data_IF_074029694549
#
_entry.id   IF_074029694549
#
_cell.length_a   1.000
_cell.length_b   1.000
_cell.length_c   1.000
_cell.angle_alpha   90.00
_cell.angle_beta   90.00
_cell.angle_gamma   90.00
#
_symmetry.space_group_name_H-M   'P 1'
#
loop_
_entity.id
_entity.type
_entity.pdbx_description
1 polymer ?
#
# COMPACT_ATOMS: atom_id res chain seq x y z
N UNK A 1 10.41 3.20 8.15
CA UNK A 1 10.92 2.18 9.13
C UNK A 1 11.46 1.48 8.65
N UNK A 2 12.91 1.34 9.23
CA UNK A 2 13.99 0.54 8.55
C UNK A 2 13.71 -1.37 9.08
N UNK A 3 12.84 -1.45 10.00
CA UNK A 3 11.74 -2.81 10.32
C UNK A 3 11.52 -3.37 9.21
N UNK A 4 10.75 -2.51 8.16
CA UNK A 4 9.44 -2.54 6.95
C UNK A 4 10.53 -3.22 5.94
N UNK A 5 12.19 -2.49 5.79
CA UNK A 5 12.91 -2.83 4.88
C UNK A 5 13.80 -4.65 5.23
N UNK A 6 14.00 -4.37 6.44
CA UNK A 6 14.62 -5.76 7.12
C UNK A 6 13.27 -6.99 6.87
N UNK A 7 12.23 -6.72 7.32
CA UNK A 7 11.19 -7.67 6.81
C UNK A 7 10.99 -7.87 5.48
N UNK A 8 11.16 -6.99 4.93
CA UNK A 8 11.10 -7.44 3.40
C UNK A 8 12.58 -8.00 2.96
N UNK A 9 13.00 -7.83 3.26
CA UNK A 9 14.33 -8.37 2.85
C UNK A 9 14.50 -9.91 3.26
N UNK A 10 13.83 -10.14 4.46
CA UNK A 10 13.72 -11.90 5.02
C UNK A 10 12.82 -12.19 3.96
N UNK A 11 11.48 -11.86 3.89
CA UNK A 11 11.02 -12.13 3.06
C UNK A 11 11.02 -12.84 1.27
N UNK A 12 12.65 -11.93 0.78
CA UNK A 12 12.85 -12.27 -0.29
C UNK A 12 14.35 -13.54 -0.34
N UNK A 13 14.72 -13.43 0.66
CA UNK A 13 15.72 -13.97 0.94
C UNK A 13 14.99 -15.24 1.04
N UNK A 14 13.92 -15.82 1.78
CA UNK A 14 13.21 -17.11 2.20
C UNK A 14 12.28 -17.48 0.85
N UNK A 15 12.02 -16.89 -0.03
CA UNK A 15 11.45 -16.85 -1.18
C UNK A 15 12.45 -17.30 -2.44
N UNK A 16 12.01 -18.21 -3.33
CA UNK A 16 12.10 -18.99 -4.84
C UNK A 16 12.01 -17.97 -5.09
N UNK A 17 12.75 -17.63 -6.78
CA UNK A 17 12.30 -17.02 -7.98
C UNK A 17 10.06 -17.44 -8.53
N UNK A 18 10.10 -18.45 -8.17
CA UNK A 18 8.62 -19.59 -8.66
C UNK A 18 7.37 -18.32 -7.51
N UNK A 19 8.16 -18.85 -5.62
CA UNK A 19 7.33 -18.02 -4.89
C UNK A 19 7.67 -16.90 -4.51
N UNK A 20 8.38 -15.89 -5.06
CA UNK A 20 8.81 -14.79 -4.65
C UNK A 20 7.40 -13.53 -4.73
N UNK A 21 6.76 -13.98 -5.20
CA UNK A 21 5.36 -12.97 -5.87
C UNK A 21 4.68 -13.60 -4.44
N UNK A 22 4.22 -14.65 -4.45
CA UNK A 22 3.29 -14.75 -2.75
C UNK A 22 3.94 -14.13 -1.98
N UNK A 23 5.17 -14.55 -1.66
CA UNK A 23 5.64 -14.32 -0.73
C UNK A 23 5.61 -12.82 -0.09
N UNK A 24 5.53 -11.74 -1.27
CA UNK A 24 5.71 -10.41 -1.22
C UNK A 24 4.11 -9.81 -0.91
N UNK A 25 3.27 -10.40 -2.05
CA UNK A 25 1.60 -10.45 -1.28
C UNK A 25 1.55 -10.70 0.51
N UNK A 26 1.47 -11.72 0.49
CA UNK A 26 1.08 -11.86 1.91
C UNK A 26 2.35 -11.04 2.97
N UNK A 27 3.76 -10.57 2.46
CA UNK A 27 3.80 -9.51 3.33
C UNK A 27 2.88 -8.40 3.20
N UNK A 28 2.51 -7.83 2.08
CA UNK A 28 1.93 -6.78 1.42
C UNK A 28 -0.13 -6.53 2.03
N UNK A 29 -0.08 -7.57 2.61
CA UNK A 29 -1.31 -8.17 2.93
C UNK A 29 -1.23 -7.91 4.61
N UNK A 30 -0.31 -7.96 5.40
CA UNK A 30 0.39 -7.68 6.49
C UNK A 30 0.14 -6.17 6.76
N UNK A 31 1.21 -5.56 5.89
CA UNK A 31 1.20 -4.00 5.85
C UNK A 31 -0.26 -3.78 5.72
N UNK A 32 -0.91 -3.69 4.65
CA UNK A 32 -2.19 -3.30 4.85
C UNK A 32 -3.11 -3.80 6.01
N UNK A 33 -3.31 -4.84 6.38
CA UNK A 33 -4.11 -4.93 7.93
C UNK A 33 -3.26 -3.97 9.09
N UNK A 34 -2.42 -3.80 8.92
CA UNK A 34 -1.00 -2.51 10.04
C UNK A 34 -2.00 -1.06 9.52
N UNK A 35 -1.87 -1.14 8.21
CA UNK A 35 -2.25 0.33 8.27
C UNK A 35 -3.50 0.95 8.22
N UNK A 36 -4.81 -0.34 8.07
CA UNK A 36 -5.82 -0.22 7.99
C UNK A 36 -6.45 0.10 9.64
N UNK A 37 -5.12 -0.47 10.04
CA UNK A 37 -5.43 -0.87 12.02
C UNK A 37 -5.51 0.45 12.36
N UNK A 38 -3.97 1.39 12.08
CA UNK A 38 -3.84 2.41 12.01
C UNK A 38 -4.48 3.69 11.86
N UNK A 39 -5.31 3.97 10.53
CA UNK A 39 -6.63 4.31 9.63
C UNK A 39 -7.61 4.27 11.09
N UNK A 40 -7.87 3.18 11.54
CA UNK A 40 -8.93 3.21 12.48
C UNK A 40 -8.77 3.79 13.67
N UNK A 41 -7.68 3.66 14.50
CA UNK A 41 -7.52 3.89 15.67
C UNK A 41 -7.40 5.61 15.32
N UNK A 42 -6.47 6.21 14.86
CA UNK A 42 -6.82 7.64 14.40
C UNK A 42 -8.26 8.46 14.28
N UNK A 43 -9.43 7.60 13.41
CA UNK A 43 -10.84 7.96 13.82
C UNK A 43 -11.44 7.52 15.15
N UNK A 44 -10.85 6.51 15.63
CA UNK A 44 -11.55 6.15 17.18
C UNK A 44 -11.01 7.49 18.10
N UNK A 45 -9.87 7.92 18.15
CA UNK A 45 -9.37 9.38 18.98
C UNK A 45 -9.78 10.73 18.13
N UNK A 46 -10.44 10.41 17.17
CA UNK A 46 -11.01 12.15 16.65
C UNK A 46 -12.59 11.81 17.39
N UNK A 47 -12.78 10.72 17.13
CA UNK A 47 -14.00 10.40 18.02
C UNK A 47 -13.85 10.83 19.72
N UNK A 48 -13.10 10.23 20.16
CA UNK A 48 -12.89 10.73 21.78
C UNK A 48 -12.58 12.19 22.10
N UNK A 49 -11.64 12.73 21.32
CA UNK A 49 -11.63 14.18 21.34
C UNK A 49 -12.53 14.96 21.16
N UNK A 50 -13.69 14.52 20.25
CA UNK A 50 -15.08 15.15 19.74
C UNK A 50 -15.97 15.00 21.11
N UNK A 51 -15.56 14.09 21.89
CA UNK A 51 -16.81 13.39 23.06
C UNK A 51 -15.95 14.57 24.41
N UNK A 52 -14.75 15.16 24.11
CA UNK A 52 -13.71 15.75 25.32
C UNK A 52 -13.34 14.68 26.62
N UNK A 53 -12.77 13.90 25.46
CA UNK A 53 -12.10 13.29 26.38
C UNK A 53 -10.44 13.49 26.15
N UNK A 54 -10.06 13.67 27.16
CA UNK A 54 -8.37 14.22 26.94
C UNK A 54 -7.32 12.38 26.63
N UNK A 55 -7.12 12.02 25.75
CA UNK A 55 -6.27 10.55 25.14
C UNK A 55 -5.20 10.52 24.58
N UNK A 56 -4.11 9.86 25.09
CA UNK A 56 -3.16 10.23 24.25
C UNK A 56 -2.66 9.68 22.87
N UNK A 57 -2.63 10.01 21.68
CA UNK A 57 -2.59 9.05 20.39
C UNK A 57 -1.70 8.12 19.96
N UNK A 58 -0.29 8.16 20.65
CA UNK A 58 0.01 7.12 20.52
C UNK A 58 0.45 5.94 21.31
N UNK A 59 -0.71 6.32 22.79
CA UNK A 59 -0.88 5.25 24.17
C UNK A 59 -2.21 4.16 23.09
N UNK A 60 -3.29 5.22 22.60
CA UNK A 60 -4.41 4.57 21.79
C UNK A 60 -4.12 3.87 20.21
N UNK A 61 -3.54 4.03 19.72
CA UNK A 61 -2.61 3.56 18.34
C UNK A 61 -2.12 2.44 18.79
N UNK A 62 -1.01 2.43 20.01
CA UNK A 62 0.34 1.11 20.46
C UNK A 62 -1.12 0.21 21.02
N UNK A 63 -2.07 0.47 21.92
CA UNK A 63 -3.04 -0.33 22.24
C UNK A 63 -3.92 -1.11 21.58
N UNK A 64 -4.04 -0.77 20.29
CA UNK A 64 -4.95 -1.71 18.99
C UNK A 64 -3.50 -2.17 18.95
N UNK A 65 -2.78 -2.03 18.21
CA UNK A 65 -1.56 -2.64 17.33
C UNK A 65 -1.18 -3.58 18.31
N UNK A 66 -0.84 -3.39 19.44
CA UNK A 66 -0.34 -4.54 20.64
C UNK A 66 -1.65 -5.59 20.43
N UNK A 67 -2.69 -5.27 20.72
CA UNK A 67 -3.90 -6.57 21.11
C UNK A 67 -4.29 -6.86 20.24
N UNK A 68 -4.24 -6.64 18.93
CA UNK A 68 -4.53 -7.28 17.42
C UNK A 68 -3.38 -7.88 16.81
N UNK A 69 -2.11 -7.57 17.38
CA UNK A 69 -0.85 -8.01 16.40
C UNK A 69 -0.71 -9.34 16.22
N UNK A 70 -1.62 -10.37 17.43
CA UNK A 70 -1.30 -11.51 16.97
C UNK A 70 -2.76 -12.01 15.76
N UNK A 71 -3.78 -11.88 15.65
CA UNK A 71 -5.54 -11.89 15.65
C UNK A 71 -5.18 -11.35 14.10
N UNK A 72 -4.24 -10.24 14.12
CA UNK A 72 -4.33 -9.56 12.65
C UNK A 72 -3.36 -9.87 11.59
N UNK A 73 -2.25 -10.84 12.62
CA UNK A 73 -1.04 -10.93 11.89
C UNK A 73 -0.19 -10.14 11.25
N UNK A 74 0.21 -9.00 12.22
CA UNK A 74 0.94 -7.66 12.26
C UNK A 74 2.09 -7.62 12.04
N UNK A 75 3.12 -6.94 11.55
CA UNK A 75 4.48 -6.97 11.10
C UNK A 75 5.37 -6.20 11.94
N UNK A 76 6.18 -6.57 12.97
CA UNK A 76 7.01 -5.56 13.18
C UNK A 76 6.16 -4.70 14.22
N UNK A 77 5.56 -5.65 15.36
CA UNK A 77 4.99 -5.03 16.36
C UNK A 77 5.65 -5.72 17.96
N UNK A 78 5.41 -4.47 18.97
CA UNK A 78 6.49 -4.80 20.04
C UNK A 78 5.80 -5.88 20.81
N UNK A 79 6.18 -6.97 21.00
CA UNK A 79 5.58 -8.46 21.44
C UNK A 79 5.71 -8.42 23.27
N UNK A 80 6.01 -7.46 23.82
CA UNK A 80 5.55 -7.36 25.54
C UNK A 80 5.34 -5.77 25.61
N UNK A 81 4.38 -5.51 26.08
CA UNK A 81 4.23 -3.90 26.72
C UNK A 81 3.99 -3.99 28.60
N UNK A 82 4.46 -3.47 29.26
CA UNK A 82 4.48 -3.73 30.39
C UNK A 82 3.79 -2.30 30.53
N UNK A 83 2.29 -2.05 29.98
CA UNK A 83 1.46 -1.11 30.22
C UNK A 83 -0.03 -1.71 30.69
N UNK A 84 -0.28 -1.41 32.17
CA UNK A 84 -1.10 -1.82 32.55
C UNK A 84 -2.41 -0.41 32.26
N UNK A 85 -3.16 -0.51 32.06
CA UNK A 85 -4.79 -0.05 31.88
C UNK A 85 -4.88 0.94 31.03
N UNK A 86 -3.59 1.72 30.56
CA UNK A 86 -4.00 3.04 30.37
C UNK A 86 -4.67 2.95 29.13
N UNK A 87 -4.67 2.48 27.62
CA UNK A 87 -5.61 2.57 27.03
C UNK A 87 -6.70 1.85 26.99
N UNK A 88 -7.86 2.80 27.45
CA UNK A 88 -9.11 2.47 27.52
C UNK A 88 -10.12 2.12 26.09
N UNK A 89 -9.48 0.68 25.44
CA UNK A 89 -9.61 0.58 23.85
C UNK A 89 -10.64 -0.95 24.67
N UNK A 90 -12.18 -0.78 24.47
CA UNK A 90 -12.84 -2.33 25.34
C UNK A 90 -12.48 -3.52 23.90
N UNK A 91 -12.91 -4.14 24.46
CA UNK A 91 -13.10 -5.79 23.56
C UNK A 91 -14.06 -5.55 22.13
N UNK A 92 -15.43 -5.02 22.50
CA UNK A 92 -16.00 -3.81 21.49
C UNK A 92 -15.16 -3.50 20.29
N UNK A 93 -14.97 -2.31 20.72
CA UNK A 93 -13.57 -1.59 19.95
C UNK A 93 -12.85 -2.29 19.15
N UNK A 94 -12.15 -3.82 19.97
CA UNK A 94 -11.08 -4.34 19.59
C UNK A 94 -11.97 -5.33 18.22
N UNK A 95 -13.23 -5.78 18.68
CA UNK A 95 -14.10 -6.49 17.47
C UNK A 95 -14.16 -5.57 16.81
N UNK A 96 -14.76 -4.32 16.76
CA UNK A 96 -15.51 -3.49 15.09
C UNK A 96 -13.70 -3.41 14.81
N UNK A 97 -12.51 -3.35 15.25
CA UNK A 97 -11.32 -2.95 14.62
C UNK A 97 -11.02 -3.89 13.56
N UNK A 98 -10.97 -5.03 14.28
CA UNK A 98 -10.71 -6.72 13.45
C UNK A 98 -11.71 -6.68 12.12
N UNK A 99 -13.14 -6.43 12.51
CA UNK A 99 -14.28 -6.09 11.38
C UNK A 99 -14.31 -5.24 10.54
N UNK A 100 -13.66 -4.09 10.58
CA UNK A 100 -13.02 -3.09 9.78
C UNK A 100 -12.09 -3.73 9.05
N UNK A 101 -10.79 -4.12 9.37
CA UNK A 101 -9.42 -4.38 9.04
C UNK A 101 -9.70 -5.17 7.90
N UNK A 102 -10.43 -6.58 7.99
CA UNK A 102 -11.39 -7.83 7.28
C UNK A 102 -12.01 -7.23 6.08
N UNK A 103 -13.03 -6.28 6.84
CA UNK A 103 -14.04 -5.45 5.57
C UNK A 103 -12.96 -5.02 4.04
N UNK A 104 -12.04 -4.12 4.99
CA UNK A 104 -11.38 -3.47 3.87
C UNK A 104 -10.40 -4.56 3.19
N UNK A 105 -9.98 -5.22 3.45
CA UNK A 105 -9.24 -6.37 3.17
C UNK A 105 -9.73 -7.18 1.91
N UNK A 106 -11.08 -7.25 2.74
CA UNK A 106 -11.79 -7.82 1.35
C UNK A 106 -12.45 -7.09 0.18
N UNK A 107 -11.71 -6.10 0.21
CA UNK A 107 -12.37 -4.98 -0.85
C UNK A 107 -11.00 -4.58 -1.87
N UNK A 108 -11.53 -3.85 -2.96
CA UNK A 108 -10.76 -3.06 -4.14
C UNK A 108 -9.31 -1.96 -3.58
N UNK A 109 -9.11 -2.05 -1.88
CA UNK A 109 -8.74 -1.55 -1.25
C UNK A 109 -7.50 -1.89 -1.10
N UNK A 110 -7.35 -3.25 -1.08
CA UNK A 110 -6.22 -4.01 -1.11
C UNK A 110 -5.21 -4.18 -1.87
N UNK A 111 -5.97 -4.18 -3.02
CA UNK A 111 -5.21 -3.74 -4.71
C UNK A 111 -4.79 -3.09 -4.83
N UNK A 112 -5.29 -1.49 -4.46
CA UNK A 112 -4.76 -0.14 -4.67
C UNK A 112 -3.70 0.28 -3.88
N UNK A 113 -3.66 -0.34 -2.40
CA UNK A 113 -2.37 -0.69 -1.59
C UNK A 113 -1.18 -1.05 -2.16
N UNK A 114 -1.48 -2.16 -2.42
CA UNK A 114 -0.31 -3.09 -2.90
C UNK A 114 0.06 -2.67 -4.12
N UNK A 115 -0.86 -2.12 -5.05
CA UNK A 115 -0.06 -1.29 -6.60
C UNK A 115 0.51 -0.48 -6.65
N UNK A 116 0.68 -0.11 -5.03
CA UNK A 116 1.37 1.61 -4.96
C UNK A 116 2.59 1.48 -4.60
N UNK A 117 3.06 0.04 -4.21
CA UNK A 117 4.29 -0.30 -2.67
C UNK A 117 6.15 -0.37 -3.74
N UNK A 118 6.66 0.12 -3.47
CA UNK A 118 7.97 0.15 -4.12
C UNK A 118 8.49 -1.30 -4.56
N UNK A 119 8.46 -2.31 -3.28
CA UNK A 119 9.00 -3.66 -3.87
C UNK A 119 8.33 -4.11 -4.47
N UNK A 120 6.95 -3.99 -4.30
CA UNK A 120 5.97 -4.97 -5.19
C UNK A 120 5.94 -4.62 -6.93
N UNK A 121 6.15 -2.99 -6.90
CA UNK A 121 6.54 -2.40 -8.50
C UNK A 121 7.75 -2.79 -9.00
N UNK A 122 9.12 -2.93 -8.17
CA UNK A 122 10.26 -3.35 -8.33
C UNK A 122 9.83 -4.98 -9.10
N UNK A 123 9.29 -5.36 -8.11
CA UNK A 123 8.80 -7.33 -8.57
C UNK A 123 8.30 -7.21 -10.37
N UNK A 124 6.83 -6.28 -10.51
CA UNK A 124 6.19 -5.60 -11.36
C UNK A 124 7.04 -5.47 -12.50
N UNK A 125 7.93 -5.19 -12.24
CA UNK A 125 8.85 -4.68 -13.31
C UNK A 125 9.94 -5.86 -13.88
N UNK A 126 10.16 -6.47 -13.07
CA UNK A 126 11.20 -7.60 -13.04
C UNK A 126 10.09 -8.59 -13.73
N UNK A 127 9.32 -8.98 -13.62
CA UNK A 127 8.26 -10.17 -14.07
C UNK A 127 7.41 -9.53 -15.60
N UNK A 128 7.31 -8.43 -15.45
CA UNK A 128 6.16 -7.76 -16.24
C UNK A 128 6.74 -6.93 -17.29
N UNK A 129 8.07 -6.96 -17.40
CA UNK A 129 8.52 -5.53 -17.94
C UNK A 129 8.84 -5.53 -19.27
N UNK A 130 8.22 -6.47 -20.01
CA UNK A 130 7.81 -5.81 -21.37
C UNK A 130 6.83 -4.98 -21.45
N UNK A 131 5.45 -5.32 -20.44
CA UNK A 131 4.25 -4.47 -20.18
C UNK A 131 4.45 -3.02 -20.10
N UNK A 132 5.55 -2.59 -18.88
CA UNK A 132 5.53 -1.29 -18.82
C UNK A 132 6.59 -0.59 -19.41
N UNK A 133 7.41 -1.50 -20.19
CA UNK A 133 8.00 -1.13 -21.26
C UNK A 133 7.41 -0.55 -22.75
N UNK A 134 6.18 -1.06 -23.15
CA UNK A 134 4.99 -0.93 -24.43
C UNK A 134 4.42 0.51 -23.85
N UNK A 135 3.73 0.83 -22.14
CA UNK A 135 3.25 1.80 -21.88
C UNK A 135 4.73 2.77 -22.29
N UNK A 136 5.51 3.19 -21.49
CA UNK A 136 6.89 3.67 -21.92
C UNK A 136 7.28 4.46 -23.22
N UNK A 137 7.36 3.23 -23.79
CA UNK A 137 7.45 3.31 -25.34
C UNK A 137 6.52 4.10 -25.96
N UNK A 138 5.15 4.20 -25.73
CA UNK A 138 3.79 4.95 -26.26
C UNK A 138 4.20 6.61 -25.80
N UNK A 139 4.79 6.58 -24.94
CA UNK A 139 4.85 8.21 -24.10
C UNK A 139 5.76 8.48 -24.44
N UNK A 140 7.20 7.86 -24.92
CA UNK A 140 8.61 8.37 -25.80
C UNK A 140 8.13 9.02 -26.70
N UNK A 141 7.53 8.07 -27.72
CA UNK A 141 6.99 8.91 -28.67
C UNK A 141 5.56 9.79 -28.66
N UNK A 142 5.18 10.19 -27.88
CA UNK A 142 4.26 11.61 -27.85
C UNK A 142 5.45 12.65 -27.51
N UNK A 143 6.02 12.27 -26.68
CA UNK A 143 7.52 13.44 -26.20
C UNK A 143 8.30 13.88 -27.32
N UNK A 144 8.69 12.64 -28.28
CA UNK A 144 9.06 12.81 -29.39
C UNK A 144 8.59 14.16 -30.05
N UNK A 145 7.35 13.22 -31.00
CA UNK A 145 6.51 14.40 -31.30
C UNK A 145 6.08 15.83 -31.23
N UNK A 146 5.95 15.57 -29.86
CA UNK A 146 5.99 17.12 -28.89
C UNK A 146 7.10 18.27 -29.38
N UNK A 147 8.43 17.47 -29.15
CA UNK A 147 9.43 18.06 -28.80
C UNK A 147 9.56 18.99 -30.42
N UNK A 148 9.45 18.12 -31.64
CA UNK A 148 9.37 18.34 -32.90
C UNK A 148 8.49 19.86 -33.18
N UNK A 149 7.66 19.93 -32.24
CA UNK A 149 6.65 20.57 -32.81
C UNK A 149 7.29 22.09 -32.07
N UNK A 150 7.98 22.05 -30.66
CA UNK A 150 8.71 22.81 -29.79
C UNK A 150 8.28 24.75 -30.67
N UNK A 151 9.38 24.55 -32.05
CA UNK A 151 8.92 26.18 -32.10
C UNK A 151 8.09 26.63 -32.95
N UNK A 152 6.73 26.13 -32.75
CA UNK A 152 5.89 26.24 -33.79
C UNK A 152 4.51 26.23 -32.86
N UNK A 153 4.52 25.81 -31.52
CA UNK A 153 3.60 26.04 -30.31
C UNK A 153 3.91 27.49 -29.94
N UNK A 154 2.84 27.77 -29.60
CA UNK A 154 2.48 29.51 -28.87
C UNK A 154 3.50 28.93 -27.44
N UNK A 155 4.03 30.64 -27.09
CA UNK A 155 4.97 30.49 -25.68
C UNK A 155 4.14 30.13 -24.17
N UNK A 156 4.43 29.18 -23.64
CA UNK A 156 3.89 28.20 -22.38
C UNK A 156 3.25 26.92 -22.78
N UNK A 157 2.62 26.64 -23.90
CA UNK A 157 1.93 25.39 -24.69
C UNK A 157 2.77 24.59 -24.13
N UNK A 158 4.35 24.19 -25.03
CA UNK A 158 4.99 23.09 -24.97
C UNK A 158 4.96 22.92 -23.03
N UNK A 159 5.33 23.38 -22.56
CA UNK A 159 5.92 23.00 -20.81
C UNK A 159 4.26 22.16 -20.34
N UNK A 160 3.37 23.19 -20.67
CA UNK A 160 1.77 22.44 -20.25
C UNK A 160 1.34 21.43 -20.77
N UNK A 161 1.80 20.94 -22.28
CA UNK A 161 1.44 19.70 -22.67
C UNK A 161 2.50 18.52 -22.34
N UNK A 162 3.79 19.10 -22.06
CA UNK A 162 4.91 18.13 -21.16
C UNK A 162 4.43 17.45 -19.84
N UNK A 163 3.66 18.64 -19.39
CA UNK A 163 3.10 18.23 -17.98
C UNK A 163 2.10 17.61 -18.19
N UNK A 164 1.29 17.92 -19.12
CA UNK A 164 0.53 16.94 -19.26
C UNK A 164 0.33 15.22 -19.84
N UNK A 165 1.49 15.59 -20.53
CA UNK A 165 2.02 13.82 -20.89
C UNK A 165 2.64 13.54 -19.57
N UNK A 166 3.08 13.79 -18.78
CA UNK A 166 3.78 13.64 -17.77
C UNK A 166 2.73 12.29 -16.47
N UNK A 167 1.88 14.02 -16.46
CA UNK A 167 0.32 12.80 -15.36
C UNK A 167 -0.27 11.58 -16.43
N UNK A 168 -0.22 12.21 -17.54
CA UNK A 168 -0.83 10.62 -18.25
C UNK A 168 -0.03 9.36 -18.39
N UNK A 169 1.50 9.78 -18.38
CA UNK A 169 2.02 8.55 -18.03
C UNK A 169 1.85 8.17 -16.92
N UNK A 170 1.91 9.00 -15.78
CA UNK A 170 1.91 8.50 -14.52
C UNK A 170 0.58 7.53 -13.79
N UNK A 171 -0.69 8.24 -14.50
CA UNK A 171 -1.75 7.53 -14.53
C UNK A 171 -1.97 5.55 -15.28
N UNK A 172 -1.06 6.27 -16.16
CA UNK A 172 -1.34 4.50 -17.29
C UNK A 172 -0.25 3.76 -16.26
N UNK A 173 0.56 4.25 -16.27
CA UNK A 173 1.57 3.20 -15.13
C UNK A 173 0.96 2.90 -13.73
N UNK A 174 0.43 3.39 -13.25
CA UNK A 174 -0.39 3.28 -12.04
C UNK A 174 -1.61 2.45 -12.67
N UNK A 175 -2.38 2.18 -12.96
CA UNK A 175 -3.13 1.92 -14.20
C UNK A 175 -2.84 0.37 -14.38
N UNK A 176 -1.78 0.23 -14.81
CA UNK A 176 -1.18 -0.97 -15.31
C UNK A 176 -0.42 -1.77 -14.36
N UNK A 177 -0.09 -1.18 -13.17
CA UNK A 177 0.27 -1.83 -11.77
C UNK A 177 -0.70 -2.38 -10.87
N UNK A 178 -2.13 -1.72 -10.95
CA UNK A 178 -3.29 -2.11 -9.96
C UNK A 178 -4.19 -3.38 -11.27
N UNK A 179 -3.60 -3.08 -12.76
CA UNK A 179 -4.27 -4.33 -13.50
C UNK A 179 -3.51 -5.85 -13.13
N UNK A 180 -2.32 -5.65 -13.25
CA UNK A 180 -1.16 -6.71 -12.64
C UNK A 180 -1.22 -7.28 -11.23
N UNK A 181 -1.57 -6.41 -10.37
CA UNK A 181 -1.77 -6.88 -8.89
C UNK A 181 -3.34 -7.56 -8.71
N UNK A 182 -3.97 -7.13 -9.45
CA UNK A 182 -5.07 -8.01 -9.39
C UNK A 182 -5.19 -8.78 -10.05
N UNK A 183 -4.61 -9.40 -11.26
CA UNK A 183 -4.49 -10.58 -11.99
C UNK A 183 -3.15 -11.51 -10.56
N UNK A 184 -2.49 -10.74 -10.17
CA UNK A 184 -1.89 -11.56 -9.48
C UNK A 184 -2.61 -12.27 -8.08
N UNK A 185 -2.96 -11.23 -7.21
CA UNK A 185 -4.24 -11.82 -6.07
C UNK A 185 -5.25 -12.46 -6.68
N UNK A 186 -5.28 -12.68 -7.80
CA UNK A 186 -6.94 -13.89 -7.79
C UNK A 186 -6.15 -15.29 -8.48
N UNK A 187 -5.06 -15.21 -8.93
CA UNK A 187 -4.20 -16.39 -9.04
C UNK A 187 -3.60 -16.83 -8.13
N UNK A 188 -3.53 -15.71 -6.52
CA UNK A 188 -3.34 -16.44 -5.23
C UNK A 188 -4.15 -17.30 -4.66
N UNK A 189 -5.79 -16.90 -5.07
CA UNK A 189 -6.70 -17.34 -4.68
C UNK A 189 -7.59 -19.31 -4.93
N UNK A 190 -6.82 -18.69 -6.67
CA UNK A 190 -7.35 -19.71 -7.84
C UNK A 190 -5.98 -21.08 -7.40
N UNK A 191 -4.82 -20.91 -6.57
CA UNK A 191 -4.16 -22.03 -6.85
C UNK A 191 -4.05 -22.87 -4.75
N UNK A 192 -5.40 -23.34 -4.54
CA UNK A 192 -5.37 -24.00 -3.29
C UNK A 192 -3.83 -24.97 -2.67
#
# INVERSE_FOLDING_TARGET
>A
ALEVHFLLFQTRALATAQSQGAALLAFARRLFRLDQLEQFARADMVSRVHEGRDVDEVEVSLAYRVRLARALDLPGQPRNMQFGEVAAVSPAQLRAATDAVQRAEASAALARFISTRDFWLEHLRAVEGRAFSDVEARFWLQLEALSERQHSLPEGDYLSQMNQLGREREEALQALALRLTLAALQREVGNP
#
